data_IF_400433687309
#
_entry.id   IF_400433687309
#
_cell.length_a   1.000
_cell.length_b   1.000
_cell.length_c   1.000
_cell.angle_alpha   90.00
_cell.angle_beta   90.00
_cell.angle_gamma   90.00
#
_symmetry.space_group_name_H-M   'P 1'
#
loop_
_entity.id
_entity.type
_entity.pdbx_description
1 polymer ?
#
# COMPACT_ATOMS: atom_id res chain seq x y z
N UNK A 1 2.84 11.63 45.82
CA UNK A 1 2.06 12.40 46.01
C UNK A 1 1.72 13.29 44.33
N UNK A 2 2.77 14.33 44.78
CA UNK A 2 2.96 15.45 43.52
C UNK A 2 2.51 15.51 42.04
N UNK A 3 3.80 13.89 41.82
CA UNK A 3 4.07 13.42 40.60
C UNK A 3 2.82 13.01 39.68
N UNK A 4 2.16 11.96 41.11
CA UNK A 4 1.18 11.36 40.74
C UNK A 4 -0.22 11.86 40.60
N UNK A 5 -0.14 13.35 41.20
CA UNK A 5 -1.38 13.89 40.69
C UNK A 5 -1.42 14.88 39.43
N UNK A 6 -0.11 15.17 39.03
CA UNK A 6 0.28 15.87 37.26
C UNK A 6 0.28 14.18 36.73
N UNK A 7 0.83 13.55 36.69
CA UNK A 7 0.32 12.13 36.14
C UNK A 7 -1.32 12.00 35.81
N UNK A 8 -1.45 11.88 36.19
CA UNK A 8 -3.50 11.86 36.71
C UNK A 8 -4.07 13.45 35.80
N UNK A 9 -3.82 14.33 36.28
CA UNK A 9 -4.64 15.28 35.13
C UNK A 9 -3.96 15.58 33.56
N UNK A 10 -2.62 14.94 33.30
CA UNK A 10 -2.22 14.57 31.75
C UNK A 10 -3.12 12.98 31.40
N UNK A 11 -2.71 11.98 32.12
CA UNK A 11 -3.90 11.04 31.35
C UNK A 11 -5.33 11.87 31.29
N UNK A 12 -5.91 12.45 32.33
CA UNK A 12 -6.98 12.92 31.94
C UNK A 12 -7.18 13.83 30.87
N UNK A 13 -6.44 14.59 30.93
CA UNK A 13 -6.54 15.73 29.07
C UNK A 13 -6.30 14.97 28.31
N UNK A 14 -5.50 13.52 27.64
CA UNK A 14 -5.01 12.97 26.91
C UNK A 14 -6.85 12.09 26.55
N UNK A 15 -7.04 11.66 27.79
CA UNK A 15 -8.41 10.66 27.81
C UNK A 15 -9.99 11.80 26.84
N UNK A 16 -9.77 13.25 27.74
CA UNK A 16 -10.43 13.93 26.88
C UNK A 16 -10.20 14.51 24.98
N UNK A 17 -8.89 14.03 24.71
CA UNK A 17 -8.67 14.78 23.72
C UNK A 17 -8.75 13.41 22.55
N UNK A 18 -8.60 12.34 23.16
CA UNK A 18 -9.48 10.47 22.28
C UNK A 18 -10.85 10.96 22.39
N UNK A 19 -11.61 11.54 23.27
CA UNK A 19 -13.22 10.78 23.24
C UNK A 19 -13.58 12.18 21.68
N UNK A 20 -12.91 13.23 21.19
CA UNK A 20 -13.25 14.17 20.62
C UNK A 20 -12.07 13.31 18.97
N UNK A 21 -12.02 12.27 18.85
CA UNK A 21 -11.44 11.65 17.80
C UNK A 21 -12.46 11.04 17.52
N UNK A 22 -12.34 10.68 15.83
CA UNK A 22 -12.91 9.43 15.01
C UNK A 22 -12.56 8.07 15.28
N UNK A 23 -12.98 7.37 15.43
CA UNK A 23 -12.02 5.75 15.33
C UNK A 23 -11.73 5.52 13.76
N UNK A 24 -12.20 5.79 12.96
CA UNK A 24 -12.42 5.63 11.30
C UNK A 24 -11.84 6.11 10.40
N UNK A 25 -11.68 7.80 10.58
CA UNK A 25 -11.21 8.92 10.20
C UNK A 25 -10.44 9.99 10.76
N UNK A 26 -9.10 10.29 10.17
CA UNK A 26 -8.26 11.46 11.17
C UNK A 26 -9.05 12.61 10.81
N UNK A 27 -9.43 13.63 12.15
CA UNK A 27 -9.54 15.26 11.62
C UNK A 27 -9.30 15.71 10.83
N UNK A 28 -7.43 16.02 10.68
CA UNK A 28 -7.11 16.62 9.72
C UNK A 28 -6.35 15.56 8.54
N UNK A 29 -6.55 16.39 7.11
CA UNK A 29 -6.53 15.31 5.82
C UNK A 29 -5.15 16.12 5.26
N UNK A 30 -5.20 17.62 5.35
CA UNK A 30 -4.71 18.71 4.51
C UNK A 30 -3.25 18.09 4.64
N UNK A 31 -2.24 17.66 5.30
CA UNK A 31 -0.74 17.02 5.09
C UNK A 31 -0.35 15.76 4.29
N UNK A 32 -1.40 15.18 4.07
CA UNK A 32 -1.36 14.25 3.34
C UNK A 32 -1.92 14.19 1.86
N UNK A 33 -2.39 14.87 1.50
CA UNK A 33 -2.86 15.47 0.14
C UNK A 33 -1.85 16.69 -0.24
N UNK A 34 -0.80 16.52 -1.54
CA UNK A 34 -1.77 15.42 -2.06
C UNK A 34 -0.99 13.89 -2.05
N UNK A 35 -1.76 12.98 -2.40
CA UNK A 35 -0.79 10.71 -2.07
C UNK A 35 0.29 11.26 -2.75
N UNK A 36 1.49 10.91 -2.06
CA UNK A 36 2.68 9.97 -2.14
C UNK A 36 2.67 8.71 -3.04
N UNK A 37 4.11 8.97 -3.76
CA UNK A 37 4.10 7.77 -4.58
C UNK A 37 5.13 7.31 -4.16
N UNK A 38 5.40 5.75 -4.03
CA UNK A 38 6.54 4.81 -3.15
C UNK A 38 6.58 3.60 -4.00
N UNK A 39 7.78 3.24 -3.90
CA UNK A 39 8.08 1.76 -4.67
C UNK A 39 8.76 1.01 -4.08
N UNK A 40 8.46 -0.28 -4.55
CA UNK A 40 9.39 -1.52 -3.79
C UNK A 40 10.20 -2.14 -4.99
N UNK A 41 11.82 -2.06 -4.85
CA UNK A 41 12.37 -2.06 -3.54
C UNK A 41 12.76 -1.47 -3.31
N UNK A 42 12.94 -0.31 -1.64
CA UNK A 42 12.92 0.61 -0.67
C UNK A 42 14.22 0.96 -0.90
N UNK A 43 14.99 1.52 -1.89
CA UNK A 43 16.64 2.05 -1.90
C UNK A 43 16.82 2.89 -0.54
N UNK A 44 17.89 3.27 0.48
CA UNK A 44 18.10 4.36 1.35
C UNK A 44 18.64 5.67 0.51
N UNK A 45 18.62 5.82 -0.28
CA UNK A 45 19.30 7.30 -1.40
C UNK A 45 18.16 7.23 -2.65
N UNK A 46 16.86 6.79 -2.62
CA UNK A 46 16.32 6.56 -4.34
C UNK A 46 17.45 6.07 -5.40
N UNK A 47 18.34 5.52 -4.98
CA UNK A 47 19.03 4.88 -6.12
C UNK A 47 19.01 3.10 -6.09
N UNK A 48 19.04 2.40 -6.87
CA UNK A 48 19.68 0.85 -7.27
C UNK A 48 20.86 0.80 -7.89
N UNK A 49 21.37 0.61 -7.06
CA UNK A 49 23.04 -0.21 -7.68
C UNK A 49 23.28 -1.41 -7.22
N UNK A 50 23.67 -2.42 -7.88
CA UNK A 50 23.93 -3.56 -7.69
C UNK A 50 24.92 -4.28 -8.91
N UNK A 51 25.33 -5.50 -8.90
CA UNK A 51 26.59 -6.01 -9.78
C UNK A 51 25.10 -7.23 -10.73
N UNK A 52 24.90 -7.56 -11.55
CA UNK A 52 24.14 -8.58 -11.87
C UNK A 52 25.09 -10.13 -11.82
N UNK A 53 26.68 -9.63 -11.57
CA UNK A 53 26.85 -11.06 -11.87
C UNK A 53 27.43 -11.36 -10.01
N UNK A 54 26.80 -10.60 -9.27
CA UNK A 54 26.95 -10.92 -8.10
C UNK A 54 25.54 -10.65 -7.02
N UNK A 55 25.23 -11.81 -7.03
CA UNK A 55 23.94 -12.25 -6.68
C UNK A 55 23.73 -11.90 -5.04
N UNK A 56 24.65 -11.96 -4.32
CA UNK A 56 24.55 -10.90 -3.02
C UNK A 56 24.20 -9.86 -2.95
N UNK A 57 24.68 -8.59 -4.29
CA UNK A 57 24.32 -6.79 -4.70
C UNK A 57 22.68 -7.18 -4.56
N UNK A 58 21.74 -7.88 -5.18
CA UNK A 58 20.68 -7.81 -5.61
C UNK A 58 19.76 -8.78 -4.60
N UNK A 59 19.96 -9.31 -3.73
CA UNK A 59 19.20 -10.36 -3.17
C UNK A 59 18.48 -9.26 -1.84
N UNK A 60 19.08 -8.55 -1.32
CA UNK A 60 18.09 -7.77 -0.71
C UNK A 60 17.08 -7.26 -0.95
N UNK A 61 16.92 -6.17 -2.49
CA UNK A 61 16.01 -6.00 -3.20
C UNK A 61 14.97 -6.77 -3.51
N UNK A 62 15.51 -8.37 -3.25
CA UNK A 62 14.71 -9.45 -4.46
C UNK A 62 13.82 -10.10 -2.77
N UNK A 63 14.74 -9.69 -2.14
CA UNK A 63 13.95 -10.36 -0.57
C UNK A 63 12.93 -9.04 0.05
N UNK A 64 13.24 -7.63 0.00
CA UNK A 64 11.97 -6.84 -0.04
C UNK A 64 11.10 -6.82 -0.58
N UNK A 65 11.22 -6.99 -2.50
CA UNK A 65 9.66 -7.21 -3.08
C UNK A 65 9.59 -8.39 -2.19
N UNK A 66 9.76 -9.64 -2.37
CA UNK A 66 9.07 -10.51 -1.74
C UNK A 66 8.06 -10.64 -0.64
N UNK A 67 8.83 -10.04 0.38
CA UNK A 67 8.48 -9.35 1.47
C UNK A 67 7.19 -8.49 1.13
N UNK A 68 7.42 -7.46 0.23
CA UNK A 68 6.10 -6.60 -0.09
C UNK A 68 4.64 -8.07 -0.22
N UNK A 69 4.98 -8.63 -1.21
CA UNK A 69 4.22 -9.07 -2.03
C UNK A 69 3.44 -10.74 -1.25
N UNK A 70 4.34 -10.81 -0.36
CA UNK A 70 3.43 -12.18 0.92
C UNK A 70 1.84 -11.34 0.97
N UNK A 71 1.37 -10.36 1.24
CA UNK A 71 0.47 -9.83 1.73
C UNK A 71 -0.62 -9.84 0.15
N UNK A 72 -0.34 -10.10 -0.88
CA UNK A 72 -0.87 -10.61 -2.21
C UNK A 72 -0.54 -11.87 -2.33
N UNK A 73 -0.66 -12.69 -1.69
CA UNK A 73 -0.49 -14.09 -1.62
C UNK A 73 -2.08 -14.96 -2.07
N UNK A 74 -2.51 -15.44 -2.95
CA UNK A 74 -3.97 -16.13 -2.49
C UNK A 74 -4.37 -16.65 -1.76
N UNK A 75 -3.81 -17.20 -0.69
CA UNK A 75 -4.14 -17.88 0.88
C UNK A 75 -4.72 -16.65 1.60
N UNK A 76 -3.98 -15.66 1.74
CA UNK A 76 -4.46 -14.55 2.45
C UNK A 76 -5.71 -13.77 2.04
N UNK A 77 -6.06 -13.81 0.79
CA UNK A 77 -7.24 -13.51 0.27
C UNK A 77 -8.53 -14.29 -0.05
N UNK A 78 -8.43 -15.89 0.96
CA UNK A 78 -9.64 -16.18 0.67
C UNK A 78 -11.28 -16.19 1.55
N UNK A 79 -10.68 -15.53 2.62
CA UNK A 79 -11.43 -14.94 3.31
C UNK A 79 -12.58 -13.69 2.73
N UNK A 80 -13.52 -14.67 2.18
CA UNK A 80 -15.16 -14.00 1.61
C UNK A 80 -15.78 -12.90 2.41
N UNK A 81 -15.09 -13.06 3.97
CA UNK A 81 -16.08 -11.92 4.25
C UNK A 81 -15.08 -10.41 4.23
N UNK A 82 -14.36 -10.69 4.08
CA UNK A 82 -13.44 -9.64 3.70
C UNK A 82 -13.18 -9.10 2.73
N UNK A 83 -13.07 -10.05 1.81
CA UNK A 83 -12.67 -10.18 0.15
C UNK A 83 -13.83 -10.44 -0.67
N UNK A 84 -13.73 -9.54 -2.13
CA UNK A 84 -14.47 -9.76 -2.64
C UNK A 84 -13.62 -9.68 -4.19
N UNK A 85 -14.06 -10.35 -5.76
CA UNK A 85 -13.47 -10.13 -6.79
C UNK A 85 -14.24 -9.34 -7.45
N UNK A 86 -13.98 -8.10 -7.92
CA UNK A 86 -14.19 -6.94 -8.66
C UNK A 86 -13.59 -6.69 -9.72
N UNK A 87 -13.99 -7.96 -10.59
CA UNK A 87 -13.12 -8.33 -12.15
C UNK A 87 -11.63 -8.14 -12.46
N UNK A 88 -11.70 -8.07 -13.69
CA UNK A 88 -10.23 -8.42 -13.93
C UNK A 88 -9.85 -7.47 -14.90
N UNK A 89 -10.31 -6.22 -14.96
CA UNK A 89 -10.65 -4.66 -16.01
C UNK A 89 -10.57 -3.56 -14.83
N UNK A 90 -10.05 -2.75 -15.25
CA UNK A 90 -9.83 -1.57 -14.25
C UNK A 90 -12.06 -0.57 -14.45
N UNK A 91 -12.61 -0.88 -13.30
CA UNK A 91 -13.85 -0.02 -13.08
C UNK A 91 -13.90 1.31 -12.20
N UNK A 92 -15.26 1.70 -12.66
CA UNK A 92 -15.46 2.74 -11.17
C UNK A 92 -15.58 2.63 -10.12
N UNK A 93 -15.52 3.63 -8.92
CA UNK A 93 -15.42 3.61 -7.46
C UNK A 93 -16.59 2.44 -6.92
N UNK A 94 -15.73 1.71 -5.97
CA UNK A 94 -16.90 1.11 -4.85
C UNK A 94 -17.34 1.63 -3.98
N UNK A 95 -18.64 2.05 -4.08
CA UNK A 95 -19.00 2.76 -2.53
C UNK A 95 -19.86 1.73 -1.96
N UNK A 96 -19.41 1.81 -0.29
CA UNK A 96 -19.68 0.78 0.70
C UNK A 96 -20.37 1.13 1.72
N UNK A 97 -20.77 2.80 1.33
CA UNK A 97 -21.66 3.46 2.34
C UNK A 97 -20.15 4.57 3.65
N UNK A 98 -21.29 5.00 4.45
CA UNK A 98 -20.69 5.84 5.16
C UNK A 98 -19.60 5.52 6.55
N UNK A 99 -17.90 5.93 6.53
CA UNK A 99 -17.44 5.60 7.27
C UNK A 99 -17.54 5.12 8.92
N UNK A 100 -18.71 5.80 9.43
CA UNK A 100 -19.76 5.79 10.83
C UNK A 100 -20.45 4.27 10.56
N UNK A 101 -20.17 3.57 10.50
CA UNK A 101 -21.53 2.46 10.02
C UNK A 101 -21.30 1.27 11.02
N UNK A 102 -22.41 0.94 11.56
CA UNK A 102 -22.29 -0.43 12.06
C UNK A 102 -22.37 -1.98 11.48
N UNK A 103 -22.25 -1.96 9.85
CA UNK A 103 -22.19 -2.13 8.80
C UNK A 103 -20.79 -3.81 9.03
N UNK A 104 -20.21 -3.80 9.99
CA UNK A 104 -19.38 -4.64 10.39
C UNK A 104 -17.58 -3.97 9.14
N UNK A 105 -17.09 -5.07 9.05
CA UNK A 105 -15.67 -5.06 8.29
C UNK A 105 -15.96 -4.73 6.85
N UNK A 106 -15.41 -3.70 5.98
CA UNK A 106 -15.83 -3.54 4.89
C UNK A 106 -14.83 -4.25 3.72
N UNK A 107 -15.53 -5.26 2.82
CA UNK A 107 -14.93 -6.07 1.85
C UNK A 107 -13.52 -5.12 0.71
N UNK A 108 -12.83 -5.70 0.76
CA UNK A 108 -11.66 -5.48 -0.51
C UNK A 108 -11.38 -5.82 -1.54
N UNK A 109 -11.61 -5.22 -2.69
CA UNK A 109 -11.00 -6.00 -4.04
C UNK A 109 -9.86 -7.07 -3.89
N UNK A 110 -9.87 -8.25 -4.42
CA UNK A 110 -8.80 -8.92 -4.65
C UNK A 110 -8.12 -8.35 -5.07
N UNK A 111 -6.79 -8.44 -5.07
CA UNK A 111 -5.81 -8.17 -6.32
C UNK A 111 -4.47 -9.25 -6.30
N UNK A 112 -4.42 -10.21 -7.41
CA UNK A 112 -3.73 -11.51 -7.65
C UNK A 112 -2.67 -10.35 -8.21
N UNK A 113 -1.75 -11.26 -7.92
CA UNK A 113 0.05 -11.08 -7.93
C UNK A 113 0.21 -11.26 -9.47
N UNK A 114 -0.58 -12.11 -10.45
CA UNK A 114 -0.61 -12.50 -11.69
C UNK A 114 -0.61 -11.53 -12.83
N UNK A 115 -1.31 -10.53 -12.33
CA UNK A 115 -1.90 -9.47 -12.60
C UNK A 115 0.07 -8.30 -13.20
N UNK A 116 0.50 -8.69 -12.07
CA UNK A 116 1.89 -7.73 -12.05
C UNK A 116 2.84 -8.27 -13.07
N UNK A 117 2.30 -9.81 -14.28
CA UNK A 117 3.57 -10.33 -15.34
C UNK A 117 4.40 -10.70 -14.83
N UNK A 118 5.54 -10.43 -15.61
CA UNK A 118 6.58 -10.71 -15.37
C UNK A 118 7.28 -10.69 -13.74
N UNK A 119 6.80 -9.47 -13.19
CA UNK A 119 7.17 -9.20 -11.61
C UNK A 119 6.36 -9.64 -10.72
N UNK A 120 5.44 -10.70 -11.06
CA UNK A 120 5.03 -11.70 -10.07
C UNK A 120 5.40 -12.56 -9.42
N UNK A 121 6.83 -13.01 -9.43
CA UNK A 121 7.48 -13.93 -8.79
C UNK A 121 6.96 -15.42 -8.47
N UNK A 122 5.96 -15.48 -9.27
CA UNK A 122 5.42 -16.79 -9.36
C UNK A 122 5.09 -17.73 -10.43
N UNK A 123 5.62 -17.60 -11.74
CA UNK A 123 5.38 -18.91 -12.73
C UNK A 123 6.86 -19.03 -13.19
N UNK A 124 8.18 -18.74 -12.75
CA UNK A 124 9.18 -19.47 -13.41
C UNK A 124 10.08 -19.32 -12.15
N UNK A 125 11.34 -19.85 -12.21
CA UNK A 125 12.15 -20.05 -11.25
C UNK A 125 13.42 -18.62 -11.81
N UNK A 126 12.51 -18.06 -12.93
CA UNK A 126 13.64 -16.68 -13.25
C UNK A 126 12.95 -15.50 -13.12
N UNK A 127 11.76 -15.66 -12.58
CA UNK A 127 10.81 -14.60 -12.20
C UNK A 127 11.25 -14.62 -10.74
N UNK A 128 11.60 -14.91 -9.83
CA UNK A 128 12.16 -14.96 -8.81
C UNK A 128 13.16 -13.89 -8.19
N UNK A 129 13.65 -14.02 -9.14
CA UNK A 129 14.55 -12.67 -8.96
C UNK A 129 14.36 -11.18 -9.33
N UNK A 130 12.87 -11.17 -9.56
CA UNK A 130 12.20 -10.02 -10.23
C UNK A 130 13.02 -8.56 -11.35
N UNK A 131 13.36 -9.94 -11.93
CA UNK A 131 14.74 -9.11 -13.63
C UNK A 131 16.13 -8.97 -13.05
N UNK A 132 16.64 -9.15 -11.70
CA UNK A 132 17.51 -8.45 -11.29
C UNK A 132 18.76 -8.63 -11.49
N UNK A 133 18.73 -10.55 -12.25
CA UNK A 133 19.64 -11.27 -12.23
C UNK A 133 19.94 -11.43 -14.56
N UNK A 134 18.92 -10.41 -14.85
CA UNK A 134 18.51 -10.65 -16.15
C UNK A 134 19.26 -8.69 -16.49
N UNK A 135 19.55 -7.96 -15.29
CA UNK A 135 19.36 -6.01 -15.47
C UNK A 135 18.61 -5.38 -15.80
N UNK A 136 17.10 -6.30 -15.80
CA UNK A 136 15.94 -5.66 -16.23
C UNK A 136 15.04 -5.59 -14.69
N UNK A 137 15.46 -4.79 -13.32
CA UNK A 137 14.69 -4.93 -12.56
C UNK A 137 13.43 -4.20 -12.39
N UNK A 138 12.83 -4.96 -11.57
CA UNK A 138 11.06 -4.49 -11.70
C UNK A 138 10.93 -3.84 -9.95
N UNK A 139 10.34 -2.64 -10.66
CA UNK A 139 9.94 -1.59 -9.51
C UNK A 139 8.57 -1.74 -9.56
N UNK A 140 7.80 -2.51 -8.42
CA UNK A 140 6.47 -1.93 -8.24
C UNK A 140 6.28 -1.09 -7.19
N UNK A 141 5.13 -0.11 -7.98
CA UNK A 141 4.99 1.45 -7.58
C UNK A 141 4.05 1.36 -6.63
N UNK A 142 3.09 2.10 -5.62
CA UNK A 142 2.28 1.84 -4.75
C UNK A 142 1.85 3.50 -4.64
N UNK A 143 0.69 3.60 -4.52
CA UNK A 143 -0.24 4.90 -4.75
C UNK A 143 -0.47 4.87 -3.32
N UNK A 144 -0.29 6.11 -2.19
CA UNK A 144 -0.38 6.30 -0.99
C UNK A 144 -1.80 6.51 -0.04
N UNK A 145 -1.94 5.20 0.23
CA UNK A 145 -3.57 5.50 0.96
C UNK A 145 -3.92 6.40 1.79
N UNK A 146 -4.84 7.09 1.03
CA UNK A 146 -5.73 7.97 1.95
C UNK A 146 -7.02 7.68 2.14
N UNK A 147 -7.78 7.95 3.34
CA UNK A 147 -9.16 7.16 3.69
C UNK A 147 -10.01 8.27 2.97
N UNK A 148 -10.98 7.58 2.13
CA UNK A 148 -12.40 8.75 1.47
C UNK A 148 -11.41 9.56 0.22
N UNK A 149 -10.13 9.19 -0.26
CA UNK A 149 -9.69 9.76 -1.42
C UNK A 149 -10.18 9.14 -2.92
N UNK A 150 -10.58 9.76 -3.84
CA UNK A 150 -11.22 8.89 -4.77
C UNK A 150 -10.23 9.81 -5.70
N UNK A 151 -9.13 8.91 -6.15
CA UNK A 151 -8.06 9.06 -7.46
C UNK A 151 -8.67 9.33 -9.18
N UNK A 152 -8.68 10.65 -9.32
CA UNK A 152 -9.13 11.04 -10.40
C UNK A 152 -7.97 11.31 -11.63
N UNK A 153 -8.60 10.37 -12.46
CA UNK A 153 -7.53 10.52 -13.96
C UNK A 153 -7.54 11.65 -14.42
N UNK A 154 -6.28 12.28 -15.63
CA UNK A 154 -6.62 13.65 -16.54
C UNK A 154 -7.69 13.57 -17.02
N UNK A 155 -8.41 14.60 -17.97
CA UNK A 155 -9.98 14.52 -18.25
C UNK A 155 -9.55 14.58 -19.69
N UNK A 156 -8.33 14.92 -20.02
CA UNK A 156 -8.13 15.17 -21.37
C UNK A 156 -6.49 14.32 -21.54
N UNK A 157 -6.20 13.70 -22.60
CA UNK A 157 -4.72 13.18 -22.78
C UNK A 157 -3.80 14.60 -23.35
N UNK A 158 -4.51 15.22 -24.07
CA UNK A 158 -3.74 16.98 -24.15
C UNK A 158 -3.13 17.18 -22.36
N UNK A 159 -3.07 17.03 -21.65
CA UNK A 159 -2.41 16.94 -19.84
C UNK A 159 -1.66 16.01 -18.97
N UNK A 160 -1.45 15.46 -21.04
CA UNK A 160 -0.49 14.04 -20.13
C UNK A 160 0.61 14.28 -21.59
N UNK A 161 2.19 14.68 -20.37
CA UNK A 161 3.33 14.63 -21.52
C UNK A 161 3.52 13.33 -22.44
N UNK A 162 3.78 13.82 -23.36
CA UNK A 162 4.13 12.55 -24.41
C UNK A 162 5.74 11.96 -23.66
N UNK A 163 5.53 10.54 -24.03
CA UNK A 163 6.41 9.55 -22.94
C UNK A 163 7.65 9.32 -23.53
#
# INVERSE_FOLDING_TARGET
>A
IFYGCLAGIFIGTIQAMLLTLSNYKPTYQDRVAPPGLSHSPRPDKAEISYNINDESTYMPYVNHIDAFLKAYNQDIQEDNTKFEDCGDKPEFYTDRGELESDNGVRKACRFRREWLGECSGQKDEKQKNYGFDDGQPCLIVKLNRIVNFMPRPPASNESIPEA
#
